data_IF_328865379064
#
_entry.id   IF_328865379064
#
_cell.length_a   1.000
_cell.length_b   1.000
_cell.length_c   1.000
_cell.angle_alpha   90.00
_cell.angle_beta   90.00
_cell.angle_gamma   90.00
#
_symmetry.space_group_name_H-M   'P 1'
#
loop_
_entity.id
_entity.type
_entity.pdbx_description
1 polymer ?
#
# COMPACT_ATOMS: atom_id res chain seq x y z
N UNK A 1 1.41 -76.80 -63.51
CA UNK A 1 0.69 -75.38 -63.55
C UNK A 1 -0.34 -75.16 -62.27
N UNK A 2 -0.25 -74.05 -61.92
CA UNK A 2 -1.17 -73.37 -61.46
C UNK A 2 -1.76 -74.21 -60.28
N UNK A 3 -1.69 -73.82 -58.61
CA UNK A 3 -2.14 -72.90 -58.05
C UNK A 3 -3.44 -72.96 -57.22
N UNK A 4 -3.40 -73.21 -56.14
CA UNK A 4 -4.78 -72.57 -55.26
C UNK A 4 -4.79 -73.61 -53.74
N UNK A 5 -4.59 -72.78 -52.47
CA UNK A 5 -4.07 -73.43 -51.26
C UNK A 5 -3.53 -72.24 -50.39
N UNK A 6 -4.44 -71.28 -50.12
CA UNK A 6 -4.93 -71.38 -48.82
C UNK A 6 -4.71 -70.54 -47.72
N UNK A 7 -4.06 -69.06 -47.75
CA UNK A 7 -4.47 -68.26 -46.58
C UNK A 7 -3.88 -69.42 -44.94
N UNK A 8 -3.18 -69.13 -44.61
CA UNK A 8 -2.77 -69.12 -42.88
C UNK A 8 -2.53 -68.07 -42.39
N UNK A 9 -3.59 -66.90 -41.44
CA UNK A 9 -3.34 -65.86 -41.00
C UNK A 9 -2.02 -65.37 -40.04
N UNK A 10 -1.22 -65.42 -40.23
CA UNK A 10 -0.17 -65.48 -39.30
C UNK A 10 -0.82 -63.98 -38.51
N UNK A 11 -0.99 -64.27 -37.18
CA UNK A 11 -1.38 -63.19 -36.21
C UNK A 11 -0.32 -61.68 -35.87
N UNK A 12 0.04 -61.02 -36.67
CA UNK A 12 0.80 -60.11 -35.77
C UNK A 12 -0.56 -59.10 -34.63
N UNK A 13 0.33 -59.99 -33.62
CA UNK A 13 0.17 -59.44 -32.13
C UNK A 13 0.94 -57.63 -32.56
N UNK A 14 -0.56 -57.17 -32.56
CA UNK A 14 -0.04 -55.66 -32.18
C UNK A 14 -0.16 -55.89 -30.55
N UNK A 15 0.66 -55.83 -30.49
CA UNK A 15 1.52 -55.00 -29.16
C UNK A 15 0.68 -53.47 -28.60
N UNK A 16 -0.50 -53.35 -28.77
CA UNK A 16 -0.70 -51.94 -28.26
C UNK A 16 -0.05 -51.64 -26.65
N UNK A 17 1.38 -50.95 -26.86
CA UNK A 17 1.70 -50.39 -25.97
C UNK A 17 0.39 -49.74 -25.42
N UNK A 18 -0.06 -50.00 -24.16
CA UNK A 18 -0.70 -49.57 -23.20
C UNK A 18 0.56 -48.39 -22.73
N UNK A 19 0.38 -47.20 -23.50
CA UNK A 19 0.76 -46.11 -22.66
C UNK A 19 0.15 -46.01 -21.86
N UNK A 20 0.64 -45.80 -20.70
CA UNK A 20 -0.22 -45.29 -19.53
C UNK A 20 0.11 -44.04 -19.37
N UNK A 21 -0.76 -43.55 -20.79
CA UNK A 21 -0.94 -42.06 -20.33
C UNK A 21 -1.45 -41.43 -18.56
N UNK A 22 -0.45 -41.06 -18.06
CA UNK A 22 -1.65 -40.22 -17.04
C UNK A 22 -2.15 -39.86 -17.88
N UNK A 23 -3.88 -39.61 -17.27
CA UNK A 23 -4.47 -38.85 -17.51
C UNK A 23 -4.10 -37.23 -17.68
N UNK A 24 -3.87 -36.56 -18.34
CA UNK A 24 -3.85 -35.13 -17.91
C UNK A 24 -4.57 -34.45 -17.23
N UNK A 25 -4.44 -33.87 -15.70
CA UNK A 25 -5.06 -33.51 -14.69
C UNK A 25 -6.10 -32.12 -15.36
N UNK A 26 -7.11 -32.81 -15.12
CA UNK A 26 -8.00 -31.10 -15.30
C UNK A 26 -7.72 -30.09 -14.29
N UNK A 27 -8.56 -28.73 -14.39
CA UNK A 27 -7.93 -27.81 -13.52
C UNK A 27 -8.39 -27.65 -12.18
N UNK A 28 -9.45 -28.75 -11.91
CA UNK A 28 -10.20 -28.77 -10.46
C UNK A 28 -9.00 -29.86 -10.28
N UNK A 29 -8.49 -31.00 -10.45
CA UNK A 29 -7.29 -31.46 -9.88
C UNK A 29 -6.29 -30.75 -9.88
N UNK A 30 -5.70 -29.80 -10.48
CA UNK A 30 -4.74 -29.30 -10.60
C UNK A 30 -5.37 -28.40 -8.94
N UNK A 31 -5.92 -27.60 -8.95
CA UNK A 31 -6.25 -26.69 -8.07
C UNK A 31 -6.33 -27.49 -6.59
N UNK A 32 -7.30 -28.80 -6.39
CA UNK A 32 -7.39 -29.50 -5.47
C UNK A 32 -5.91 -30.37 -5.09
N UNK A 33 -4.77 -30.78 -5.40
CA UNK A 33 -3.55 -30.57 -5.66
C UNK A 33 -3.00 -29.64 -5.33
N UNK A 34 -2.94 -28.74 -5.31
CA UNK A 34 -2.78 -26.98 -4.80
C UNK A 34 -2.41 -26.76 -3.36
N UNK A 35 -4.02 -27.08 -3.43
CA UNK A 35 -4.91 -27.06 -2.18
C UNK A 35 -3.67 -28.22 -0.60
N UNK A 36 -3.64 -29.30 -1.19
CA UNK A 36 -3.04 -30.10 -0.53
C UNK A 36 -1.77 -29.79 -0.84
N UNK A 37 -1.11 -29.27 -1.11
CA UNK A 37 0.47 -29.18 -1.22
C UNK A 37 0.56 -27.86 -0.43
N UNK A 38 0.11 -26.90 -0.37
CA UNK A 38 0.21 -25.58 0.00
C UNK A 38 0.02 -25.88 1.78
N UNK A 39 -0.75 -26.71 2.30
CA UNK A 39 -0.90 -27.55 3.77
C UNK A 39 0.46 -27.98 3.96
N UNK A 40 1.18 -28.12 3.45
CA UNK A 40 2.43 -29.04 3.85
C UNK A 40 3.41 -27.79 3.65
N UNK A 41 3.28 -26.70 3.41
CA UNK A 41 4.34 -25.37 3.50
C UNK A 41 4.42 -24.96 5.11
N UNK A 42 5.85 -25.04 5.45
CA UNK A 42 6.37 -24.23 6.48
C UNK A 42 6.65 -22.49 6.66
N UNK A 43 7.58 -22.87 5.24
CA UNK A 43 8.20 -21.70 5.14
C UNK A 43 8.39 -21.53 3.32
N UNK A 44 8.97 -20.24 2.89
CA UNK A 44 9.21 -20.00 1.54
C UNK A 44 9.91 -18.45 1.33
N UNK A 45 10.69 -18.51 0.33
CA UNK A 45 11.23 -17.14 -0.01
C UNK A 45 10.23 -16.79 -1.24
N UNK A 46 9.86 -15.05 -0.77
CA UNK A 46 8.93 -14.10 -1.91
C UNK A 46 10.09 -13.01 -2.58
N UNK A 47 9.57 -13.04 -4.27
CA UNK A 47 10.99 -12.03 -4.36
C UNK A 47 9.16 -11.75 -5.52
N UNK A 48 9.26 -10.20 -5.83
CA UNK A 48 8.32 -9.32 -5.93
C UNK A 48 8.50 -8.16 -7.23
N UNK A 49 8.39 -8.29 -8.71
CA UNK A 49 8.70 -6.69 -9.34
C UNK A 49 6.93 -6.15 -9.68
N UNK A 50 7.37 -4.95 -9.01
CA UNK A 50 5.90 -4.65 -9.92
C UNK A 50 5.85 -3.00 -10.32
N UNK A 51 5.58 -2.64 -11.41
CA UNK A 51 5.00 -1.27 -12.09
C UNK A 51 3.42 -0.90 -11.67
N UNK A 52 3.47 0.31 -10.68
CA UNK A 52 1.86 0.98 -11.07
C UNK A 52 2.08 2.00 -11.75
N UNK A 53 1.12 2.16 -12.71
CA UNK A 53 1.17 3.47 -13.47
C UNK A 53 -0.10 4.13 -12.92
N UNK A 54 -0.43 5.36 -12.48
CA UNK A 54 -1.52 6.22 -12.31
C UNK A 54 -1.30 7.82 -12.91
N UNK A 55 -1.78 7.47 -14.34
CA UNK A 55 -2.01 8.39 -15.44
C UNK A 55 -0.60 9.65 -15.22
N UNK A 56 0.23 10.27 -14.22
CA UNK A 56 1.38 11.00 -14.55
C UNK A 56 2.33 10.97 -13.11
N UNK A 57 2.02 9.66 -12.63
CA UNK A 57 2.69 9.29 -11.60
C UNK A 57 2.89 7.79 -11.77
N UNK A 58 4.09 7.62 -12.10
CA UNK A 58 4.51 5.79 -12.22
C UNK A 58 5.55 5.43 -10.42
N UNK A 59 4.92 4.37 -10.62
CA UNK A 59 6.46 3.85 -9.07
C UNK A 59 6.72 2.88 -10.03
N UNK A 60 7.62 2.10 -9.04
CA UNK A 60 7.88 0.53 -9.39
C UNK A 60 8.09 0.02 -8.07
N UNK A 61 7.75 -0.90 -7.58
CA UNK A 61 7.95 -1.61 -5.86
C UNK A 61 8.99 -2.84 -6.76
N UNK A 62 9.74 -3.21 -5.95
CA UNK A 62 10.65 -4.27 -6.10
C UNK A 62 11.01 -5.12 -4.27
N UNK A 63 10.31 -6.33 -3.86
CA UNK A 63 10.23 -6.77 -2.77
C UNK A 63 10.63 -8.35 -2.71
N UNK A 64 10.92 -8.42 -1.88
CA UNK A 64 12.06 -9.75 -1.43
C UNK A 64 11.67 -9.98 0.12
N UNK A 65 11.90 -11.34 0.29
CA UNK A 65 11.59 -11.74 1.87
C UNK A 65 11.38 -13.18 1.93
N UNK A 66 10.92 -13.89 3.30
CA UNK A 66 11.14 -14.72 3.56
C UNK A 66 10.35 -14.79 4.87
N UNK A 67 8.71 -15.88 4.60
CA UNK A 67 8.01 -16.34 5.23
C UNK A 67 7.79 -17.80 6.15
N UNK A 68 7.90 -17.57 7.38
CA UNK A 68 7.69 -19.01 7.92
C UNK A 68 6.51 -19.14 8.74
N UNK A 69 5.77 -20.30 8.80
CA UNK A 69 4.60 -20.65 9.53
C UNK A 69 5.27 -21.75 11.33
N UNK A 70 4.28 -21.20 11.63
CA UNK A 70 4.79 -22.32 13.38
C UNK A 70 5.68 -22.02 13.56
N UNK A 71 6.45 -20.81 14.43
CA UNK A 71 5.81 -19.24 14.26
C UNK A 71 5.40 -18.68 13.13
N UNK A 72 4.20 -18.08 12.84
CA UNK A 72 4.12 -17.18 11.97
C UNK A 72 5.05 -15.97 11.83
N UNK A 73 5.98 -15.95 11.04
CA UNK A 73 6.83 -14.89 10.56
C UNK A 73 7.18 -13.99 9.22
N UNK A 74 6.70 -12.90 9.27
CA UNK A 74 7.51 -12.43 7.94
C UNK A 74 8.68 -11.25 8.01
N UNK A 75 10.12 -12.01 7.08
CA UNK A 75 10.58 -10.84 6.81
C UNK A 75 11.16 -9.96 5.51
N UNK A 76 10.50 -8.92 5.39
CA UNK A 76 10.59 -8.18 3.77
C UNK A 76 11.69 -7.20 3.80
N UNK A 77 12.05 -7.33 2.45
CA UNK A 77 12.58 -6.10 2.10
C UNK A 77 11.99 -5.30 0.74
N UNK A 78 12.05 -4.73 0.91
CA UNK A 78 10.79 -3.51 -0.20
C UNK A 78 11.89 -2.31 -0.65
N UNK A 79 11.83 -2.22 -2.25
CA UNK A 79 12.23 -1.34 -2.34
C UNK A 79 10.93 -0.18 -3.44
N UNK A 80 11.19 0.81 -3.17
CA UNK A 80 9.72 1.64 -3.72
C UNK A 80 10.47 2.88 -4.44
N UNK A 81 10.25 3.05 -5.62
CA UNK A 81 10.56 4.20 -7.02
C UNK A 81 9.57 4.65 -7.44
N UNK A 82 10.11 6.26 -6.75
CA UNK A 82 8.58 6.97 -7.04
C UNK A 82 9.25 8.41 -7.35
N UNK A 83 8.86 8.91 -8.78
CA UNK A 83 8.82 9.77 -9.43
C UNK A 83 10.78 10.28 -9.51
N UNK A 84 11.37 9.07 -9.21
CA UNK A 84 13.08 8.94 -9.50
C UNK A 84 13.61 8.89 -7.98
N UNK A 85 12.89 9.05 -6.53
CA UNK A 85 12.82 9.13 -5.01
C UNK A 85 12.78 7.40 -5.23
N UNK A 86 14.28 7.10 -4.55
CA UNK A 86 14.31 5.57 -4.03
C UNK A 86 14.02 5.75 -2.54
N UNK A 87 12.95 4.75 -2.33
CA UNK A 87 12.90 4.27 -0.75
C UNK A 87 13.18 2.71 -0.48
N UNK A 88 13.92 2.62 0.39
CA UNK A 88 14.52 1.04 0.96
C UNK A 88 13.07 0.78 2.22
N UNK A 89 12.53 0.13 2.26
CA UNK A 89 11.79 -0.55 3.55
C UNK A 89 12.04 -1.82 3.69
N UNK A 90 12.38 -2.16 5.03
CA UNK A 90 12.34 -3.10 5.55
C UNK A 90 11.48 -3.59 6.79
N UNK A 91 10.76 -5.15 6.79
CA UNK A 91 10.09 -5.36 7.70
C UNK A 91 9.71 -6.53 8.36
N UNK A 92 9.78 -6.63 9.73
CA UNK A 92 9.75 -7.42 10.46
C UNK A 92 7.87 -7.66 10.90
N UNK A 93 7.50 -9.18 10.46
CA UNK A 93 6.00 -9.17 11.50
C UNK A 93 5.58 -10.55 11.92
N UNK A 94 5.03 -10.43 13.03
CA UNK A 94 4.46 -11.34 13.35
C UNK A 94 3.01 -11.11 14.21
N UNK A 95 2.24 -12.23 14.66
CA UNK A 95 0.78 -11.84 15.10
C UNK A 95 0.78 -11.09 16.38
N UNK A 96 2.04 -10.56 17.58
CA UNK A 96 2.53 -9.88 18.36
C UNK A 96 3.54 -8.69 18.08
N UNK A 97 4.43 -8.28 16.69
CA UNK A 97 4.96 -7.35 17.37
C UNK A 97 5.00 -7.09 15.64
N UNK A 98 5.41 -5.76 15.24
CA UNK A 98 5.70 -5.20 13.80
C UNK A 98 6.71 -4.24 13.86
N UNK A 99 7.43 -4.30 13.33
CA UNK A 99 8.63 -2.93 13.38
C UNK A 99 8.58 -2.97 11.24
N UNK A 100 9.01 -1.53 11.11
CA UNK A 100 8.72 -0.84 9.77
C UNK A 100 10.65 -0.30 9.73
N UNK A 101 11.53 -0.41 8.93
CA UNK A 101 12.39 0.52 9.17
C UNK A 101 12.13 1.10 7.30
N UNK A 102 12.50 2.88 7.57
CA UNK A 102 12.27 3.58 6.28
C UNK A 102 13.07 4.42 6.78
N UNK A 103 14.28 4.61 5.62
CA UNK A 103 15.45 5.52 5.41
C UNK A 103 16.65 5.10 6.67
N UNK A 104 16.38 3.69 7.45
CA UNK A 104 17.29 3.51 8.48
C UNK A 104 17.04 3.75 9.44
N UNK A 105 15.47 4.28 9.83
CA UNK A 105 15.03 4.36 11.09
C UNK A 105 14.00 3.75 11.32
N UNK A 106 14.07 2.90 13.02
CA UNK A 106 13.25 1.59 13.07
C UNK A 106 11.64 2.28 13.77
N UNK A 107 10.42 1.81 13.22
CA UNK A 107 9.24 2.27 13.79
C UNK A 107 8.51 0.88 14.35
N UNK A 108 8.05 0.97 15.53
CA UNK A 108 7.24 -0.32 15.78
C UNK A 108 6.11 0.33 15.38
N UNK A 109 5.00 -0.87 14.67
CA UNK A 109 3.77 -0.52 14.04
C UNK A 109 2.78 -1.60 14.91
N UNK A 110 1.10 -1.43 14.89
CA UNK A 110 0.03 -2.39 14.88
C UNK A 110 0.36 -3.23 14.09
N UNK A 111 0.70 -4.74 14.25
CA UNK A 111 0.48 -5.92 13.38
C UNK A 111 -0.69 -6.18 12.93
N UNK A 112 -2.17 -5.77 13.28
CA UNK A 112 -3.23 -5.68 12.28
C UNK A 112 -3.01 -4.47 10.88
N UNK A 113 -2.20 -3.44 11.25
CA UNK A 113 -2.03 -2.31 10.51
C UNK A 113 -1.39 -2.97 8.98
N UNK A 114 -0.40 -4.12 9.06
CA UNK A 114 0.36 -4.20 8.29
C UNK A 114 -0.38 -5.93 7.48
N UNK A 115 -0.92 -6.43 8.35
CA UNK A 115 -1.91 -7.92 8.24
C UNK A 115 -0.91 -8.91 7.36
N UNK A 116 -0.72 -9.89 8.53
CA UNK A 116 0.05 -11.27 8.16
C UNK A 116 -0.21 -12.03 6.58
N UNK A 117 -1.58 -11.48 6.64
CA UNK A 117 -2.33 -12.70 5.63
C UNK A 117 -2.15 -11.92 3.96
N UNK A 118 -2.00 -10.86 3.81
CA UNK A 118 -1.34 -9.70 3.12
C UNK A 118 -0.30 -10.29 2.10
N UNK A 119 0.39 -10.91 2.95
CA UNK A 119 1.90 -11.34 2.68
C UNK A 119 1.60 -12.93 2.13
N UNK A 120 0.78 -13.89 2.72
CA UNK A 120 1.03 -15.03 2.76
C UNK A 120 -0.05 -15.89 1.56
N UNK A 121 0.61 -15.76 0.34
CA UNK A 121 -0.02 -15.59 -0.85
C UNK A 121 -0.18 -17.14 -0.85
N UNK A 122 0.89 -18.00 -0.71
CA UNK A 122 0.55 -19.81 -1.36
C UNK A 122 0.14 -20.11 -0.37
N UNK A 123 -0.44 -19.83 0.72
CA UNK A 123 -1.29 -20.47 2.23
C UNK A 123 -2.47 -21.35 1.48
N UNK A 124 -2.94 -22.14 2.39
CA UNK A 124 -4.35 -23.05 1.91
C UNK A 124 -5.75 -22.25 1.53
N UNK A 125 -5.20 -21.17 2.33
CA UNK A 125 -6.77 -20.36 2.31
C UNK A 125 -6.42 -19.68 1.23
N UNK A 126 -5.58 -19.18 0.51
CA UNK A 126 -5.73 -18.32 -1.00
C UNK A 126 -5.51 -18.89 -2.30
N UNK A 127 -5.87 -20.14 -1.85
CA UNK A 127 -5.88 -21.49 -3.04
C UNK A 127 -6.93 -21.65 -2.98
N UNK A 128 -7.76 -21.64 -1.51
CA UNK A 128 -8.91 -21.91 -1.77
C UNK A 128 -9.46 -21.08 -2.16
N UNK A 129 -9.63 -19.62 -2.54
CA UNK A 129 -10.63 -18.44 -2.89
C UNK A 129 -10.18 -18.94 -4.33
N UNK A 130 -9.07 -19.47 -4.92
CA UNK A 130 -9.02 -19.29 -6.77
C UNK A 130 -10.18 -20.37 -7.10
N UNK A 131 -10.71 -21.36 -6.22
CA UNK A 131 -12.07 -22.67 -6.61
C UNK A 131 -12.69 -21.93 -6.84
N UNK A 132 -12.99 -21.12 -6.40
CA UNK A 132 -14.30 -19.71 -7.10
C UNK A 132 -14.01 -19.54 -8.17
N UNK A 133 -13.65 -19.11 -8.80
CA UNK A 133 -13.04 -18.91 -10.04
C UNK A 133 -12.74 -20.13 -11.33
N UNK A 134 -12.53 -21.27 -10.62
CA UNK A 134 -12.08 -22.60 -11.74
C UNK A 134 -13.26 -22.52 -12.91
N UNK A 135 -13.82 -22.33 -12.87
CA UNK A 135 -14.85 -22.64 -14.25
C UNK A 135 -14.15 -21.58 -15.43
N UNK A 136 -13.97 -20.06 -15.07
CA UNK A 136 -13.69 -19.35 -15.63
C UNK A 136 -11.78 -19.29 -15.99
N UNK A 137 -11.14 -20.38 -15.36
CA UNK A 137 -9.16 -20.24 -15.69
C UNK A 137 -9.38 -21.33 -16.95
N UNK A 138 -8.44 -20.52 -17.80
CA UNK A 138 -8.01 -21.21 -18.74
C UNK A 138 -6.89 -22.00 -18.42
N UNK A 139 -6.92 -23.24 -18.87
CA UNK A 139 -5.35 -24.01 -18.35
C UNK A 139 -4.68 -24.63 -19.55
N UNK A 140 -3.32 -24.42 -19.24
CA UNK A 140 -2.49 -24.51 -20.65
C UNK A 140 -1.45 -25.97 -19.27
N UNK A 141 -0.88 -26.86 -20.30
CA UNK A 141 -0.08 -27.69 -19.94
C UNK A 141 1.58 -27.36 -20.38
N UNK A 142 2.40 -27.36 -19.49
CA UNK A 142 3.44 -27.54 -20.07
C UNK A 142 4.56 -27.71 -19.94
N UNK A 143 6.24 -28.35 -19.78
CA UNK A 143 7.07 -29.40 -19.60
C UNK A 143 6.87 -29.46 -18.18
N UNK A 144 6.99 -28.55 -16.85
CA UNK A 144 6.82 -28.73 -16.18
C UNK A 144 6.14 -28.04 -15.30
N UNK A 145 5.08 -27.18 -15.56
CA UNK A 145 3.67 -26.90 -15.00
C UNK A 145 2.81 -26.82 -15.33
N UNK A 146 1.89 -26.60 -14.83
CA UNK A 146 0.31 -26.03 -15.27
C UNK A 146 0.43 -24.43 -15.29
N UNK A 147 -0.42 -23.86 -16.28
CA UNK A 147 -0.68 -22.84 -16.21
C UNK A 147 -2.03 -22.04 -16.30
N UNK A 148 -2.23 -21.35 -15.30
CA UNK A 148 -3.85 -21.18 -15.10
C UNK A 148 -4.04 -19.73 -15.46
N UNK A 149 -4.87 -19.79 -16.42
CA UNK A 149 -4.86 -18.30 -17.11
C UNK A 149 -6.20 -17.26 -16.47
N UNK A 150 -6.61 -16.55 -15.71
CA UNK A 150 -7.80 -15.84 -15.69
C UNK A 150 -7.58 -14.43 -16.23
N UNK A 151 -8.77 -14.61 -17.43
CA UNK A 151 -8.90 -13.03 -17.98
C UNK A 151 -10.09 -12.18 -17.87
N UNK A 152 -10.41 -11.26 -17.84
CA UNK A 152 -11.85 -10.61 -18.32
C UNK A 152 -11.76 -9.42 -17.10
N UNK A 153 -13.44 -8.81 -17.28
CA UNK A 153 -13.30 -7.68 -16.28
C UNK A 153 -14.97 -8.02 -15.89
N UNK A 154 -15.50 -8.87 -15.22
CA UNK A 154 -16.32 -9.19 -14.18
C UNK A 154 -16.03 -8.64 -13.01
N UNK A 155 -17.45 -8.23 -12.38
CA UNK A 155 -17.09 -7.35 -11.50
C UNK A 155 -17.01 -8.99 -9.70
N UNK A 156 -17.26 -9.87 -10.08
CA UNK A 156 -16.82 -11.31 -9.40
C UNK A 156 -15.13 -11.42 -9.26
N UNK A 157 -14.37 -11.23 -9.82
CA UNK A 157 -13.27 -10.71 -9.83
C UNK A 157 -12.63 -10.11 -8.80
N UNK A 158 -13.30 -9.17 -8.21
CA UNK A 158 -13.06 -7.68 -7.18
C UNK A 158 -12.48 -8.67 -6.17
N UNK A 159 -12.57 -9.82 -5.62
CA UNK A 159 -12.11 -10.36 -4.72
C UNK A 159 -10.43 -11.07 -4.75
N UNK A 160 -10.14 -10.58 -6.26
CA UNK A 160 -8.45 -11.18 -6.21
C UNK A 160 -7.83 -9.84 -7.06
N UNK A 161 -8.66 -8.72 -6.96
CA UNK A 161 -7.84 -7.67 -7.01
C UNK A 161 -7.61 -7.27 -5.48
N UNK A 162 -8.63 -6.98 -4.98
CA UNK A 162 -8.28 -6.49 -3.24
C UNK A 162 -7.54 -7.81 -2.64
N UNK A 163 -7.12 -8.96 -3.16
CA UNK A 163 -5.73 -9.51 -2.79
C UNK A 163 -4.57 -8.91 -2.94
N UNK A 164 -4.55 -8.43 -4.46
CA UNK A 164 -3.42 -8.12 -5.20
C UNK A 164 -2.94 -6.79 -4.82
N UNK A 165 -4.27 -5.75 -4.12
CA UNK A 165 -3.62 -4.40 -3.81
C UNK A 165 -3.38 -4.52 -2.14
N UNK A 166 -4.11 -5.19 -1.60
CA UNK A 166 -3.45 -5.77 -0.11
C UNK A 166 -1.70 -6.53 0.10
N UNK A 167 -1.39 -7.12 -0.82
CA UNK A 167 -0.59 -7.94 -0.90
C UNK A 167 0.83 -6.44 -0.97
N UNK A 168 0.13 -5.86 -1.84
CA UNK A 168 1.26 -4.96 -2.05
C UNK A 168 1.58 -3.44 -1.60
N UNK A 169 0.27 -3.09 -0.73
CA UNK A 169 0.21 -1.99 -0.02
C UNK A 169 -0.12 -2.55 1.64
N UNK A 170 0.05 -3.33 2.04
CA UNK A 170 -0.46 -4.10 3.47
C UNK A 170 -2.07 -3.95 3.74
N UNK A 171 -2.23 -4.35 4.75
CA UNK A 171 -3.71 -3.86 5.47
C UNK A 171 -3.40 -2.25 5.63
N UNK A 172 -3.44 -1.32 5.13
CA UNK A 172 -3.30 -0.06 5.33
C UNK A 172 -5.05 0.39 4.14
N UNK A 173 -5.44 -0.52 3.78
CA UNK A 173 -7.26 -0.93 3.95
C UNK A 173 -8.12 -0.18 4.95
N UNK A 174 -7.66 0.25 6.16
CA UNK A 174 -8.09 0.37 7.40
C UNK A 174 -8.24 1.81 7.33
N UNK A 175 -8.30 2.73 6.62
CA UNK A 175 -7.95 4.29 6.38
C UNK A 175 -9.71 4.38 5.52
N UNK A 176 -10.84 5.08 6.08
CA UNK A 176 -11.86 4.78 5.49
C UNK A 176 -12.13 5.63 4.12
N UNK A 177 -10.89 6.18 3.61
CA UNK A 177 -10.71 6.86 2.47
C UNK A 177 -9.82 5.70 1.38
N UNK A 178 -9.58 5.21 1.90
CA UNK A 178 -9.08 4.21 1.06
C UNK A 178 -9.81 3.24 0.98
N UNK A 179 -10.72 3.02 1.77
CA UNK A 179 -11.63 1.96 1.71
C UNK A 179 -12.88 2.13 0.64
N UNK A 180 -12.77 3.43 0.65
CA UNK A 180 -14.15 4.36 -0.65
C UNK A 180 -13.43 4.50 -1.68
N UNK A 181 -11.41 4.38 -1.61
CA UNK A 181 -11.22 4.57 -3.13
C UNK A 181 -11.15 2.76 -3.65
N UNK A 182 -11.12 2.29 -2.94
CA UNK A 182 -10.84 0.24 -3.54
C UNK A 182 -12.65 0.10 -3.71
N UNK A 183 -13.76 0.68 -2.83
CA UNK A 183 -15.03 0.89 -3.65
C UNK A 183 -15.34 1.53 -4.66
N UNK A 184 -14.18 2.38 -5.17
CA UNK A 184 -14.97 3.16 -6.36
C UNK A 184 -14.43 2.48 -7.77
N UNK A 185 -13.31 1.80 -7.62
CA UNK A 185 -12.73 0.74 -8.29
C UNK A 185 -13.67 -0.08 -9.65
N UNK A 186 -13.67 0.22 -10.92
CA UNK A 186 -13.65 -0.56 -11.91
C UNK A 186 -13.01 -1.12 -12.46
N UNK A 187 -13.56 -2.29 -12.80
CA UNK A 187 -12.30 -3.26 -13.62
C UNK A 187 -12.86 -3.59 -15.42
N UNK A 188 -11.17 -2.64 -15.42
CA UNK A 188 -11.80 -2.85 -17.67
C UNK A 188 -10.88 -3.84 -17.56
N UNK A 189 -9.61 -4.30 -17.46
CA UNK A 189 -9.54 -5.69 -17.57
C UNK A 189 -8.71 -6.06 -16.53
N UNK A 190 -8.48 -7.53 -16.75
CA UNK A 190 -7.50 -8.38 -15.27
C UNK A 190 -7.10 -9.26 -16.14
N UNK A 191 -6.07 -9.04 -16.13
CA UNK A 191 -5.30 -10.51 -16.36
C UNK A 191 -4.33 -11.44 -16.15
N UNK A 192 -4.38 -12.58 -15.07
CA UNK A 192 -3.66 -13.36 -14.03
C UNK A 192 -3.09 -14.87 -14.54
N UNK A 193 -1.96 -14.87 -13.88
CA UNK A 193 -1.71 -16.32 -14.50
C UNK A 193 -0.33 -16.70 -13.39
N UNK A 194 -1.38 -18.31 -13.14
CA UNK A 194 -0.58 -19.14 -11.63
C UNK A 194 -0.09 -20.19 -12.67
N UNK A 195 1.26 -20.09 -11.87
CA UNK A 195 1.91 -21.55 -12.69
C UNK A 195 2.53 -22.16 -11.29
N UNK A 196 1.95 -23.76 -11.63
CA UNK A 196 1.70 -24.45 -10.66
C UNK A 196 2.93 -25.66 -11.20
N UNK A 197 3.81 -25.96 -10.46
CA UNK A 197 4.62 -27.22 -10.65
C UNK A 197 4.22 -28.67 -10.43
N UNK A 198 4.40 -29.16 -11.37
CA UNK A 198 4.15 -30.26 -11.95
C UNK A 198 4.46 -31.69 -11.06
N UNK A 199 5.23 -31.60 -10.38
CA UNK A 199 5.86 -32.70 -9.37
C UNK A 199 5.00 -32.20 -7.91
N UNK A 200 5.49 -31.02 -7.93
CA UNK A 200 4.94 -30.29 -5.95
C UNK A 200 3.42 -30.39 -6.11
N UNK A 201 2.61 -29.41 -7.16
CA UNK A 201 1.38 -29.25 -7.09
C UNK A 201 1.87 -28.17 -6.38
N UNK A 202 3.35 -27.12 -6.01
CA UNK A 202 3.11 -25.70 -5.48
C UNK A 202 2.66 -24.60 -6.24
N UNK A 203 1.85 -23.43 -6.03
CA UNK A 203 2.10 -21.70 -7.09
C UNK A 203 3.84 -22.03 -6.80
N UNK A 204 4.33 -21.76 -8.08
CA UNK A 204 5.85 -20.99 -8.11
C UNK A 204 5.85 -19.79 -8.29
N UNK A 205 4.51 -19.29 -9.21
CA UNK A 205 5.02 -18.03 -9.71
C UNK A 205 3.13 -17.53 -10.62
N UNK A 206 3.34 -16.30 -10.02
CA UNK A 206 1.98 -15.46 -10.48
C UNK A 206 2.48 -14.04 -11.37
N UNK A 207 1.64 -13.87 -12.24
CA UNK A 207 1.86 -13.27 -13.18
C UNK A 207 0.36 -11.86 -13.08
N UNK A 208 0.70 -10.94 -12.92
CA UNK A 208 -0.77 -9.96 -13.24
C UNK A 208 -0.36 -8.38 -14.05
N UNK A 209 -1.44 -8.22 -14.67
CA UNK A 209 -1.72 -7.27 -15.59
C UNK A 209 -3.10 -6.94 -15.40
N UNK A 210 -3.04 -5.81 -14.49
CA UNK A 210 -4.48 -5.19 -14.31
C UNK A 210 -4.86 -3.55 -14.65
N UNK A 211 -6.12 -3.66 -15.20
CA UNK A 211 -6.39 -2.24 -15.90
C UNK A 211 -7.73 -2.03 -15.00
N UNK A 212 -7.47 -0.82 -14.20
CA UNK A 212 -8.12 -0.50 -13.13
C UNK A 212 -8.39 0.75 -13.70
N UNK A 213 -10.06 1.74 -13.46
CA UNK A 213 -10.54 2.78 -13.00
C UNK A 213 -10.86 3.13 -11.99
N UNK A 214 -10.48 4.38 -10.93
CA UNK A 214 -10.81 5.01 -9.48
C UNK A 214 -11.78 6.16 -10.46
N UNK A 215 -12.64 6.36 -9.45
CA UNK A 215 -13.89 7.03 -9.67
C UNK A 215 -13.83 8.20 -8.46
N UNK A 216 -13.26 9.16 -8.30
CA UNK A 216 -14.12 9.70 -7.23
C UNK A 216 -14.52 11.13 -7.69
N UNK A 217 -15.60 11.44 -7.38
CA UNK A 217 -16.91 12.11 -7.60
C UNK A 217 -17.00 12.71 -9.74
N UNK A 218 -16.54 13.30 -10.39
CA UNK A 218 -16.56 13.64 -11.44
C UNK A 218 -14.73 13.39 -12.07
N UNK A 219 -14.08 12.93 -11.60
CA UNK A 219 -13.00 12.67 -11.71
C UNK A 219 -12.82 10.95 -12.27
N UNK A 220 -11.82 10.73 -12.90
CA UNK A 220 -11.63 9.22 -13.19
C UNK A 220 -10.50 8.88 -13.83
N UNK A 221 -9.60 8.35 -12.63
CA UNK A 221 -8.29 8.22 -13.26
C UNK A 221 -7.50 6.84 -13.68
N UNK A 222 -7.16 6.59 -14.58
CA UNK A 222 -6.72 4.92 -15.00
C UNK A 222 -5.58 4.60 -14.35
N UNK A 223 -5.83 3.08 -13.72
CA UNK A 223 -4.38 3.06 -12.80
C UNK A 223 -4.61 1.46 -13.47
N UNK A 224 -3.14 1.09 -13.91
CA UNK A 224 -2.39 0.11 -14.22
C UNK A 224 -1.37 -0.72 -13.49
N UNK A 225 -1.52 -1.70 -12.94
CA UNK A 225 -0.96 -2.33 -12.11
C UNK A 225 -0.45 -3.52 -13.12
N UNK A 226 1.07 -3.93 -13.17
CA UNK A 226 1.45 -4.98 -13.62
C UNK A 226 2.73 -5.44 -12.97
N UNK A 227 3.26 -7.18 -12.87
CA UNK A 227 4.22 -7.58 -11.97
C UNK A 227 4.28 -8.82 -12.24
N UNK A 228 4.81 -9.87 -11.41
CA UNK A 228 5.37 -10.73 -11.43
C UNK A 228 5.58 -11.10 -9.74
N UNK A 229 5.07 -12.14 -8.96
CA UNK A 229 5.24 -12.98 -7.85
C UNK A 229 6.02 -14.06 -7.81
N UNK A 230 7.33 -14.40 -7.24
CA UNK A 230 7.72 -15.62 -7.18
C UNK A 230 8.02 -16.07 -6.18
N UNK A 231 7.65 -17.47 -6.01
CA UNK A 231 8.47 -18.35 -4.61
C UNK A 231 8.92 -19.34 -5.06
N UNK A 232 9.73 -19.57 -3.75
CA UNK A 232 11.02 -20.31 -3.59
C UNK A 232 11.55 -20.84 -2.61
N UNK A 233 12.61 -21.60 -2.42
CA UNK A 233 13.34 -22.32 -0.74
C UNK A 233 12.14 -22.89 -0.21
N UNK A 234 11.11 -23.63 -1.12
CA UNK A 234 10.09 -23.87 -0.17
C UNK A 234 10.53 -25.23 0.62
N UNK A 235 10.26 -24.91 2.33
CA UNK A 235 10.30 -25.50 3.45
C UNK A 235 11.73 -25.69 3.91
N UNK A 236 12.78 -24.16 3.36
CA UNK A 236 14.26 -24.22 3.29
C UNK A 236 14.71 -22.96 4.31
N UNK A 237 13.92 -21.97 4.59
CA UNK A 237 14.10 -20.84 5.55
C UNK A 237 13.97 -21.40 6.77
N UNK A 238 15.47 -20.86 7.37
CA UNK A 238 15.45 -21.12 8.76
C UNK A 238 14.34 -20.30 9.61
N UNK A 239 14.31 -20.25 10.95
CA UNK A 239 12.99 -19.67 11.62
C UNK A 239 13.61 -18.20 11.97
N UNK A 240 13.08 -17.08 11.63
CA UNK A 240 12.99 -16.17 11.58
C UNK A 240 13.35 -15.56 13.05
N UNK A 241 13.82 -14.25 13.66
CA UNK A 241 13.84 -13.79 14.50
C UNK A 241 14.14 -12.31 14.51
N UNK A 242 13.31 -11.73 14.77
CA UNK A 242 13.24 -10.29 15.27
C UNK A 242 14.66 -10.09 15.94
N UNK A 243 16.00 -9.08 15.25
CA UNK A 243 17.30 -8.70 15.97
C UNK A 243 16.64 -7.73 17.25
N UNK A 244 17.27 -8.28 18.69
CA UNK A 244 17.32 -6.79 19.38
C UNK A 244 17.47 -5.66 19.39
N UNK A 245 18.28 -5.59 18.37
CA UNK A 245 18.66 -4.31 18.08
C UNK A 245 17.30 -3.24 17.31
N UNK A 246 16.84 -4.01 16.53
CA UNK A 246 15.11 -3.29 15.85
C UNK A 246 14.41 -3.14 17.20
N UNK A 247 14.37 -3.95 18.03
CA UNK A 247 13.39 -3.93 19.08
C UNK A 247 13.79 -2.62 20.27
N UNK A 248 15.08 -2.59 20.18
CA UNK A 248 15.73 -1.41 21.04
C UNK A 248 16.12 0.03 20.39
N UNK A 249 16.04 -0.19 19.03
CA UNK A 249 15.50 1.38 18.32
C UNK A 249 14.81 1.86 17.83
N UNK A 250 13.61 0.94 17.59
CA UNK A 250 12.45 1.33 16.93
C UNK A 250 11.46 2.24 17.93
N UNK A 251 11.30 3.50 16.65
CA UNK A 251 10.29 4.25 18.13
C UNK A 251 8.84 4.23 17.89
N UNK A 252 7.90 4.55 18.57
CA UNK A 252 6.87 4.14 18.86
C UNK A 252 6.25 5.00 17.70
N UNK A 253 4.85 4.78 17.20
CA UNK A 253 4.16 6.37 16.91
C UNK A 253 4.18 7.52 17.64
N UNK A 254 3.41 7.25 19.02
CA UNK A 254 3.61 8.18 20.15
C UNK A 254 4.51 9.19 20.22
N UNK A 255 6.38 8.34 19.62
CA UNK A 255 7.89 8.72 20.14
C UNK A 255 7.80 9.63 19.30
N UNK A 256 7.41 9.08 17.97
CA UNK A 256 7.69 9.96 16.49
C UNK A 256 6.80 11.38 15.97
N UNK A 257 5.69 11.34 16.76
CA UNK A 257 4.04 11.71 16.52
C UNK A 257 4.25 12.23 17.99
N UNK A 258 4.80 12.94 19.13
CA UNK A 258 4.48 12.62 20.65
C UNK A 258 3.51 14.13 20.35
N UNK A 259 2.94 14.18 19.50
CA UNK A 259 1.35 15.13 20.22
C UNK A 259 0.19 14.52 19.35
N UNK A 260 0.02 13.15 19.30
CA UNK A 260 -0.89 12.51 18.59
C UNK A 260 -2.27 12.23 19.72
N UNK A 261 -2.37 12.61 20.90
CA UNK A 261 -3.12 13.38 21.44
C UNK A 261 -3.40 15.14 21.26
N UNK A 262 -4.24 15.04 19.98
CA UNK A 262 -4.43 16.03 19.74
C UNK A 262 -5.22 16.86 20.98
N UNK A 263 -4.56 18.14 20.84
CA UNK A 263 -5.45 19.14 21.63
C UNK A 263 -6.62 19.89 21.68
N UNK A 264 -7.65 20.24 22.08
CA UNK A 264 -8.74 21.61 22.04
C UNK A 264 -7.86 22.34 22.44
N UNK A 265 -8.25 24.08 21.86
CA UNK A 265 -7.94 25.09 22.29
C UNK A 265 -7.88 25.46 23.25
N UNK A 266 -8.75 24.78 24.08
CA UNK A 266 -9.03 25.26 25.55
C UNK A 266 -8.17 24.38 26.51
N UNK A 267 -7.44 23.50 26.07
CA UNK A 267 -6.59 22.17 26.52
C UNK A 267 -4.98 23.39 26.21
N UNK A 268 -4.79 23.82 25.05
CA UNK A 268 -3.54 24.70 24.48
C UNK A 268 -3.72 25.86 25.00
N UNK A 269 -4.62 26.45 25.70
CA UNK A 269 -4.76 27.97 26.17
C UNK A 269 -4.35 27.63 27.64
N UNK A 270 -4.44 26.22 28.47
CA UNK A 270 -3.73 25.87 29.95
C UNK A 270 -1.92 25.98 29.78
N UNK A 271 -1.84 25.87 29.00
CA UNK A 271 -0.24 25.58 28.55
C UNK A 271 0.75 27.38 28.02
N UNK A 272 0.05 28.15 27.03
CA UNK A 272 0.45 29.21 26.95
C UNK A 272 0.02 30.17 27.40
N UNK A 273 0.72 31.30 27.67
CA UNK A 273 0.67 32.97 28.29
C UNK A 273 0.13 33.27 27.99
N UNK A 274 -0.19 33.82 26.29
CA UNK A 274 -0.41 34.47 25.43
C UNK A 274 -2.03 33.93 25.16
N UNK A 275 -3.21 34.99 24.75
CA UNK A 275 -4.31 34.71 23.41
C UNK A 275 -4.09 33.52 22.55
N UNK A 276 -4.83 32.83 23.09
CA UNK A 276 -4.71 31.79 21.14
C UNK A 276 -5.94 32.36 20.50
N UNK A 277 -5.90 32.53 19.47
CA UNK A 277 -7.29 32.72 18.55
C UNK A 277 -7.91 31.96 17.40
N UNK A 278 -8.87 31.94 17.20
CA UNK A 278 -9.09 31.22 15.94
C UNK A 278 -9.78 31.55 15.32
N UNK A 279 -9.18 31.72 14.11
CA UNK A 279 -9.95 32.20 12.62
C UNK A 279 -11.53 32.19 12.31
N UNK A 280 -11.60 33.23 12.34
CA UNK A 280 -13.40 33.14 12.36
C UNK A 280 -14.02 33.14 11.33
N UNK A 281 -13.18 32.99 9.93
CA UNK A 281 -13.76 32.18 8.75
C UNK A 281 -12.24 31.28 8.55
N UNK A 282 -12.95 30.40 7.77
CA UNK A 282 -12.13 29.30 6.95
C UNK A 282 -12.94 28.71 5.57
N UNK A 283 -11.48 28.33 4.64
CA UNK A 283 -12.64 27.90 3.34
C UNK A 283 -13.72 26.92 3.79
N UNK A 284 -14.95 27.44 2.90
CA UNK A 284 -15.72 25.80 2.48
C UNK A 284 -15.18 24.29 3.27
N UNK A 285 -15.64 23.66 3.84
CA UNK A 285 -15.15 22.07 3.75
C UNK A 285 -13.93 21.84 4.51
N UNK A 286 -13.45 22.90 4.86
CA UNK A 286 -12.17 22.74 6.11
C UNK A 286 -13.15 23.05 7.51
N UNK A 287 -12.27 22.04 8.29
CA UNK A 287 -13.21 21.95 9.63
C UNK A 287 -11.74 21.38 10.92
N UNK A 288 -11.58 22.33 11.75
CA UNK A 288 -10.80 21.97 12.81
C UNK A 288 -10.42 20.19 13.30
N UNK A 289 -9.66 20.25 12.98
CA UNK A 289 -9.15 18.88 13.17
C UNK A 289 -8.30 18.37 14.49
N UNK A 290 -7.12 19.21 14.69
CA UNK A 290 -5.96 19.27 15.91
C UNK A 290 -5.50 20.63 16.19
N UNK A 291 -5.00 20.09 17.55
CA UNK A 291 -4.17 21.32 17.98
C UNK A 291 -3.05 20.60 18.80
N UNK A 292 -2.40 21.62 18.25
CA UNK A 292 -0.59 21.06 19.07
C UNK A 292 0.22 22.44 19.70
N UNK A 293 1.13 22.23 20.76
CA UNK A 293 1.79 22.86 21.73
C UNK A 293 2.93 22.94 21.41
N UNK A 294 4.59 23.04 21.19
CA UNK A 294 6.05 22.92 20.69
C UNK A 294 6.58 23.97 21.93
N UNK A 295 6.77 23.17 23.40
CA UNK A 295 7.42 23.64 24.55
C UNK A 295 8.92 24.26 23.93
N UNK A 296 9.49 24.41 22.91
CA UNK A 296 10.76 24.50 22.76
C UNK A 296 10.84 25.84 21.74
N UNK A 297 10.01 26.18 21.27
CA UNK A 297 9.10 27.02 20.22
C UNK A 297 8.27 28.01 21.06
N UNK A 298 7.87 28.13 22.51
CA UNK A 298 6.42 28.42 23.05
C UNK A 298 5.18 28.44 22.03
N UNK A 299 5.32 27.97 20.92
CA UNK A 299 4.52 27.73 19.62
C UNK A 299 3.18 26.85 19.56
N UNK A 300 2.23 27.57 19.35
CA UNK A 300 0.71 26.59 19.32
C UNK A 300 0.57 26.40 17.59
N UNK A 301 0.13 25.35 17.27
CA UNK A 301 -0.48 25.54 15.97
C UNK A 301 -1.50 24.41 16.06
N UNK A 302 -2.62 25.07 15.03
CA UNK A 302 -4.22 24.89 14.95
C UNK A 302 -4.12 24.48 13.85
N UNK A 303 -4.97 23.18 13.21
CA UNK A 303 -4.98 22.80 11.92
C UNK A 303 -6.49 22.67 11.46
N UNK A 304 -6.59 22.88 10.11
CA UNK A 304 -8.00 22.85 9.80
C UNK A 304 -8.06 21.98 8.66
N UNK A 305 -8.67 20.63 8.46
CA UNK A 305 -8.54 20.01 7.13
C UNK A 305 -9.63 19.73 6.52
N UNK A 306 -9.35 19.92 5.23
CA UNK A 306 -10.42 19.47 4.16
C UNK A 306 -10.49 17.81 3.73
N UNK A 307 -9.13 17.47 3.19
CA UNK A 307 -8.68 16.06 3.15
C UNK A 307 -7.48 16.62 3.34
N UNK A 308 -6.58 14.92 3.06
CA UNK A 308 -4.95 14.99 2.94
C UNK A 308 -4.36 15.78 2.17
N UNK A 309 -4.74 16.07 0.94
CA UNK A 309 -3.65 17.05 0.19
C UNK A 309 -4.44 18.67 0.21
N UNK A 310 -5.33 18.91 1.61
CA UNK A 310 -5.93 20.33 1.26
C UNK A 310 -6.44 20.52 3.07
N UNK A 311 -5.08 21.00 3.65
CA UNK A 311 -5.34 21.82 4.55
C UNK A 311 -4.54 22.96 5.01
N UNK A 312 -4.95 23.94 6.15
CA UNK A 312 -4.56 24.85 6.61
C UNK A 312 -4.40 24.69 8.50
N UNK A 313 -3.26 25.49 8.47
CA UNK A 313 -2.98 25.27 9.60
C UNK A 313 -3.03 26.67 10.14
N UNK A 314 -2.70 27.66 11.26
CA UNK A 314 -2.32 28.47 12.26
C UNK A 314 -1.92 28.11 13.31
N UNK A 315 -0.76 28.62 12.88
CA UNK A 315 0.87 29.15 14.00
C UNK A 315 0.65 30.17 14.88
N UNK A 316 1.28 30.75 15.61
CA UNK A 316 1.13 31.32 16.79
C UNK A 316 2.49 31.49 17.88
N UNK A 317 3.51 32.37 17.98
CA UNK A 317 4.45 31.89 18.84
C UNK A 317 4.67 33.63 18.94
N UNK A 318 5.50 33.56 20.47
CA UNK A 318 6.31 34.99 20.73
C UNK A 318 7.27 34.94 20.04
N UNK A 319 7.43 36.21 19.16
CA UNK A 319 7.98 37.48 18.76
C UNK A 319 9.79 37.01 18.97
N UNK A 320 9.75 36.92 20.39
CA UNK A 320 10.77 36.95 21.58
C UNK A 320 11.54 35.80 20.76
N UNK A 321 10.92 34.04 20.38
CA UNK A 321 11.31 32.94 20.17
C UNK A 321 11.49 33.31 18.32
N UNK A 322 10.61 33.58 17.63
CA UNK A 322 10.62 32.86 16.43
C UNK A 322 9.95 34.85 15.42
N UNK A 323 10.32 35.45 14.78
CA UNK A 323 10.50 36.74 14.73
C UNK A 323 9.85 37.28 12.84
N UNK A 324 8.99 37.99 12.58
CA UNK A 324 8.58 38.12 10.93
C UNK A 324 10.10 38.54 10.31
N UNK A 325 11.15 39.02 10.70
CA UNK A 325 12.25 39.20 9.86
C UNK A 325 13.34 38.11 9.93
N UNK A 326 12.52 37.28 10.37
CA UNK A 326 13.59 35.55 10.18
C UNK A 326 12.45 34.96 8.77
N UNK A 327 11.77 35.30 8.55
CA UNK A 327 10.68 35.16 7.54
C UNK A 327 11.14 35.76 6.37
N UNK A 328 11.51 34.71 5.07
CA UNK A 328 11.24 35.51 3.39
C UNK A 328 9.85 35.03 2.78
N UNK A 329 10.09 36.36 2.07
CA UNK A 329 8.69 35.86 1.07
C UNK A 329 9.04 37.26 0.69
N UNK A 330 7.32 37.69 -0.29
CA UNK A 330 7.12 39.05 -0.25
C UNK A 330 6.58 39.66 0.33
N UNK A 331 6.07 41.06 0.25
CA UNK A 331 5.58 41.86 1.23
C UNK A 331 3.79 41.96 0.65
N UNK A 332 3.26 41.47 2.17
CA UNK A 332 1.57 41.73 1.50
C UNK A 332 1.15 42.37 3.00
N UNK A 333 -0.11 43.25 3.08
CA UNK A 333 -0.69 43.92 3.74
C UNK A 333 -1.93 42.99 5.02
N UNK A 334 -1.80 42.73 6.20
CA UNK A 334 -2.61 42.03 6.94
C UNK A 334 -3.18 42.75 7.64
N UNK A 335 -4.73 42.96 7.94
CA UNK A 335 -5.10 44.05 8.79
C UNK A 335 -4.78 45.07 8.55
N UNK A 336 -4.04 45.80 8.06
CA UNK A 336 -2.87 47.30 8.24
C UNK A 336 -1.79 47.18 8.43
N UNK A 337 -1.24 46.20 8.49
CA UNK A 337 0.31 45.55 9.32
C UNK A 337 1.11 44.88 8.24
N UNK A 338 2.25 45.19 8.20
CA UNK A 338 3.37 44.36 7.45
C UNK A 338 3.45 43.14 7.70
N UNK A 339 3.06 42.31 6.69
CA UNK A 339 3.33 40.47 6.67
C UNK A 339 4.08 40.23 5.29
N UNK A 340 4.54 39.11 5.42
CA UNK A 340 5.35 38.36 4.48
C UNK A 340 4.17 37.23 3.87
N UNK A 341 4.00 37.00 2.74
CA UNK A 341 3.52 36.12 1.97
C UNK A 341 4.77 35.14 1.27
N UNK A 342 4.84 33.47 1.56
CA UNK A 342 5.90 32.70 1.17
C UNK A 342 4.67 31.82 0.19
N UNK A 343 5.17 31.50 -1.51
CA UNK A 343 4.44 31.02 -2.19
C UNK A 343 5.76 29.86 -2.73
N UNK A 344 5.72 28.50 -2.52
CA UNK A 344 6.64 27.86 -3.22
C UNK A 344 6.25 26.03 -2.87
N UNK A 345 6.14 25.37 -4.36
CA UNK A 345 6.04 24.02 -4.56
C UNK A 345 4.54 23.34 -3.95
N UNK A 346 3.57 24.44 -4.45
CA UNK A 346 2.22 23.61 -3.58
C UNK A 346 1.91 24.59 -2.23
N UNK A 347 2.87 24.81 -1.66
CA UNK A 347 2.77 25.59 -0.13
C UNK A 347 2.60 27.48 -0.32
N UNK A 348 1.74 27.64 0.68
CA UNK A 348 1.14 29.08 0.47
C UNK A 348 1.22 29.49 2.13
N UNK A 349 1.80 30.43 2.43
CA UNK A 349 1.71 31.18 3.89
C UNK A 349 2.08 32.41 4.39
N UNK A 350 0.90 32.58 4.84
CA UNK A 350 1.03 34.73 5.03
C UNK A 350 1.36 34.52 6.89
N UNK A 351 2.39 35.19 6.93
CA UNK A 351 2.87 35.64 8.04
C UNK A 351 2.78 36.64 8.92
N UNK A 352 2.70 37.36 9.61
CA UNK A 352 2.12 38.91 10.43
C UNK A 352 2.70 39.04 11.88
N UNK A 353 3.15 39.92 12.40
CA UNK A 353 3.32 40.18 13.85
C UNK A 353 2.20 41.23 14.09
N UNK A 354 1.43 40.58 15.16
CA UNK A 354 0.36 41.40 15.69
C UNK A 354 0.06 41.10 17.62
N UNK A 355 0.43 42.39 18.48
CA UNK A 355 0.23 42.10 20.38
C UNK A 355 1.20 41.49 20.73
N UNK A 356 2.77 41.91 19.76
CA UNK A 356 3.91 40.84 20.67
C UNK A 356 3.93 39.14 20.35
N UNK A 357 2.76 38.76 19.21
CA UNK A 357 3.22 37.64 18.19
C UNK A 357 3.81 37.48 17.56
N UNK A 358 3.94 36.56 16.39
CA UNK A 358 4.02 35.73 15.24
C UNK A 358 3.54 34.86 15.10
N UNK A 359 2.31 35.18 14.17
CA UNK A 359 0.66 34.84 13.03
C UNK A 359 1.28 34.40 12.24
N UNK A 360 1.29 33.23 11.63
CA UNK A 360 1.14 32.68 10.32
C UNK A 360 0.02 31.18 9.79
N UNK A 361 -0.73 32.23 8.74
CA UNK A 361 -1.71 30.72 8.28
C UNK A 361 -0.77 30.51 7.10
N UNK A 362 -0.88 28.90 6.89
CA UNK A 362 0.23 27.90 6.09
C UNK A 362 -1.02 27.04 5.70
N UNK A 363 -0.87 26.76 4.27
CA UNK A 363 -1.62 25.95 3.92
C UNK A 363 -1.09 25.46 2.75
N UNK A 364 -1.17 23.93 2.11
CA UNK A 364 -1.40 23.27 0.66
C UNK A 364 -2.57 22.63 0.50
N UNK A 365 -2.97 22.67 -0.87
CA UNK A 365 -4.25 22.72 -1.60
C UNK A 365 -4.27 22.86 -2.96
N UNK A 366 -4.41 21.87 -3.70
CA UNK A 366 -4.47 22.30 -5.59
C UNK A 366 -6.06 23.51 -5.35
N UNK A 367 -6.99 23.83 -4.84
CA UNK A 367 -7.78 24.51 -5.05
C UNK A 367 -7.48 25.92 -3.76
N UNK A 368 -6.66 25.75 -3.30
CA UNK A 368 -6.03 26.83 -1.89
C UNK A 368 -5.72 28.02 -2.79
N UNK A 369 -6.16 29.14 -2.38
CA UNK A 369 -5.64 30.58 -3.12
C UNK A 369 -4.99 31.51 -2.01
N UNK A 370 -4.43 32.00 -2.54
CA UNK A 370 -3.39 33.04 -1.68
C UNK A 370 -4.88 34.40 -1.32
N UNK A 371 -5.83 34.70 -1.97
CA UNK A 371 -6.95 35.30 -1.29
C UNK A 371 -7.86 34.31 -0.68
N UNK A 372 -7.74 33.24 -0.08
CA UNK A 372 -8.41 32.34 0.55
C UNK A 372 -7.82 32.91 2.11
N UNK A 373 -6.47 32.42 2.09
CA UNK A 373 -5.44 32.05 2.76
C UNK A 373 -5.38 33.61 3.72
N UNK A 374 -5.38 34.58 3.35
CA UNK A 374 -5.47 36.02 3.43
C UNK A 374 -6.86 36.54 4.19
N UNK A 375 -7.89 35.49 3.53
CA UNK A 375 -9.19 36.17 4.35
C UNK A 375 -9.44 35.26 5.70
N UNK A 376 -8.69 34.18 5.59
CA UNK A 376 -8.16 33.21 7.21
C UNK A 376 -6.96 34.21 8.04
N UNK A 377 -6.45 35.07 7.61
CA UNK A 377 -5.82 35.33 8.52
C UNK A 377 -6.04 36.77 8.76
N UNK A 378 -7.03 37.68 7.93
CA UNK A 378 -7.81 38.58 8.03
C UNK A 378 -9.27 38.65 9.01
N UNK A 379 -9.17 37.25 9.04
CA UNK A 379 -10.68 36.89 10.40
C UNK A 379 -10.51 36.45 11.57
N UNK A 380 -9.00 36.34 11.49
CA UNK A 380 -7.85 36.17 13.18
C UNK A 380 -8.08 37.61 13.72
#
# INVERSE_FOLDING_TARGET
MKKIGLFLAGVLVILMLAACGKASLDKSEVLAKSIEASADIHSYSIEMDMDIDMDDMKQSVSMKGDITHNPDMIHLNMNMDMLGMNMDIETYLNQDEAYMSMMGEWMEMDPSELGLESFDQINKEEMEKLTKFTEQFEMTEEENQYVLKLSGNDETYRELIEDVISSSMGEVSADPYMEELINSIKIKNLNLEYHIDKETFIHTMQVFDIELEMVDGDTTTPLNIKGELTTSNINGVEPIVIPDEVKESAVTEDEMYPYSDSMSVEELQELVSYEIVEPSAVPEGYIFTEGYYDETMDMVTISYDKDFDNWIMLTMNPIEVFSLADVEGESIEVRGTEGIIYDMEGYLSISWEENGLLYEVGGMGTDLTIEQLLEVAESI
#
